data_IF_862705304783
#
_entry.id   IF_862705304783
#
_cell.length_a   1.000
_cell.length_b   1.000
_cell.length_c   1.000
_cell.angle_alpha   90.00
_cell.angle_beta   90.00
_cell.angle_gamma   90.00
#
_symmetry.space_group_name_H-M   'P 1'
#
loop_
_entity.id
_entity.type
_entity.pdbx_description
1 polymer ?
#
# COMPACT_ATOMS: atom_id res chain seq x y z
N UNK A 1 39.60 46.35 -34.39
CA UNK A 1 39.04 45.36 -33.42
C UNK A 1 37.67 45.52 -32.13
N UNK A 2 37.46 46.36 -32.32
CA UNK A 2 35.49 46.49 -31.82
C UNK A 2 34.56 45.61 -32.55
N UNK A 3 35.14 45.17 -33.89
CA UNK A 3 33.73 44.10 -34.18
C UNK A 3 34.54 43.32 -33.79
N UNK A 4 35.59 42.62 -34.01
CA UNK A 4 35.68 41.21 -33.65
C UNK A 4 35.74 40.64 -32.22
N UNK A 5 35.77 41.76 -31.05
CA UNK A 5 35.32 41.53 -29.64
C UNK A 5 33.53 41.15 -29.69
N UNK A 6 32.68 41.86 -30.55
CA UNK A 6 31.51 41.84 -30.67
C UNK A 6 30.97 40.68 -31.05
N UNK A 7 31.98 40.02 -31.83
CA UNK A 7 31.59 38.57 -33.04
C UNK A 7 31.98 37.16 -31.48
N UNK A 8 33.57 37.92 -31.23
CA UNK A 8 33.51 36.70 -30.10
C UNK A 8 32.27 36.76 -28.51
N UNK A 9 31.87 37.64 -28.06
CA UNK A 9 31.00 37.92 -27.63
C UNK A 9 29.75 37.21 -28.18
N UNK A 10 29.20 37.46 -28.88
CA UNK A 10 27.95 37.29 -29.75
C UNK A 10 28.17 35.57 -29.60
N UNK A 11 29.37 35.17 -30.10
CA UNK A 11 29.26 33.48 -29.94
C UNK A 11 29.64 33.32 -28.71
N UNK A 12 30.39 33.65 -27.69
CA UNK A 12 30.29 32.91 -26.41
C UNK A 12 28.49 32.64 -25.66
N UNK A 13 27.65 34.06 -26.43
CA UNK A 13 26.36 34.41 -26.27
C UNK A 13 25.73 33.08 -27.17
N UNK A 14 26.04 33.28 -28.08
CA UNK A 14 25.24 31.71 -28.94
C UNK A 14 25.68 30.20 -28.53
N UNK A 15 27.19 30.17 -27.82
CA UNK A 15 27.43 29.07 -27.34
C UNK A 15 27.14 28.85 -25.40
N UNK A 16 26.54 30.17 -25.12
CA UNK A 16 26.05 29.80 -23.60
C UNK A 16 24.77 29.82 -23.24
N UNK A 17 23.49 29.63 -24.22
CA UNK A 17 22.49 28.69 -24.18
C UNK A 17 22.67 27.50 -24.08
N UNK A 18 22.91 27.25 -22.83
CA UNK A 18 23.49 25.58 -22.56
C UNK A 18 22.15 25.07 -23.07
N UNK A 19 21.94 23.91 -23.65
CA UNK A 19 20.85 23.12 -24.68
C UNK A 19 20.41 22.27 -23.04
N UNK A 20 20.64 22.74 -21.76
CA UNK A 20 19.48 22.24 -21.12
C UNK A 20 18.33 21.85 -20.73
N UNK A 21 17.68 23.47 -21.53
CA UNK A 21 16.07 23.14 -21.84
C UNK A 21 15.54 22.16 -22.86
N UNK A 22 16.70 21.80 -23.32
CA UNK A 22 16.27 20.28 -24.64
C UNK A 22 15.92 19.08 -23.51
N UNK A 23 16.53 18.87 -22.37
CA UNK A 23 16.40 17.69 -21.57
C UNK A 23 14.95 18.19 -21.00
N UNK A 24 13.97 18.98 -20.48
CA UNK A 24 13.02 19.33 -19.95
C UNK A 24 11.77 18.94 -20.61
N UNK A 25 11.20 17.90 -19.97
CA UNK A 25 10.05 17.44 -20.59
C UNK A 25 9.76 15.96 -19.66
N UNK A 26 8.57 15.60 -19.80
CA UNK A 26 8.34 13.68 -20.00
C UNK A 26 8.66 13.18 -21.16
N UNK A 27 9.39 11.82 -20.54
CA UNK A 27 10.03 11.20 -21.14
C UNK A 27 9.64 9.63 -21.40
N UNK A 28 8.85 8.90 -22.61
CA UNK A 28 8.42 7.55 -22.40
C UNK A 28 10.26 6.90 -23.07
N UNK A 29 10.10 5.50 -22.68
CA UNK A 29 11.12 4.34 -23.12
C UNK A 29 10.42 3.87 -24.27
N UNK A 30 11.85 3.74 -25.55
CA UNK A 30 10.67 3.28 -26.58
C UNK A 30 11.04 1.71 -26.52
N UNK A 31 10.17 0.65 -26.85
CA UNK A 31 10.12 -0.28 -26.86
C UNK A 31 10.89 -1.36 -25.19
N UNK A 32 10.71 -0.44 -24.40
CA UNK A 32 10.73 -0.88 -22.99
C UNK A 32 9.48 -0.90 -21.52
N UNK A 33 9.19 -1.67 -20.90
CA UNK A 33 8.02 -1.41 -20.06
C UNK A 33 8.32 -0.58 -18.58
N UNK A 34 9.71 0.34 -18.60
CA UNK A 34 9.57 0.87 -17.28
C UNK A 34 10.89 1.12 -17.61
N UNK A 35 11.81 2.32 -16.85
CA UNK A 35 10.67 3.36 -16.58
C UNK A 35 10.44 4.41 -17.67
N UNK A 36 9.23 5.22 -17.12
CA UNK A 36 9.11 6.99 -17.80
C UNK A 36 10.11 7.65 -16.38
N UNK A 37 10.79 9.26 -17.57
CA UNK A 37 11.17 10.18 -17.01
C UNK A 37 10.80 11.22 -17.27
N UNK A 38 10.52 11.78 -16.02
CA UNK A 38 9.99 13.39 -15.69
C UNK A 38 11.41 14.68 -15.45
N UNK A 39 11.71 15.50 -16.53
CA UNK A 39 13.32 16.29 -16.02
C UNK A 39 12.83 17.72 -16.22
N UNK A 40 12.62 18.12 -14.92
CA UNK A 40 12.58 19.71 -14.72
C UNK A 40 14.01 20.28 -14.68
N UNK A 41 14.21 21.65 -14.03
CA UNK A 41 14.95 22.40 -14.40
C UNK A 41 16.13 22.10 -12.89
N UNK A 42 15.50 21.19 -12.41
CA UNK A 42 16.18 20.78 -10.35
C UNK A 42 16.20 19.69 -10.40
N UNK A 43 15.56 18.97 -10.61
CA UNK A 43 14.86 17.61 -10.33
C UNK A 43 14.16 17.01 -11.89
N UNK A 44 14.57 15.12 -11.20
CA UNK A 44 14.50 14.40 -12.46
C UNK A 44 13.37 13.51 -11.29
N UNK A 45 12.13 12.97 -11.98
CA UNK A 45 11.23 12.41 -11.23
C UNK A 45 10.96 10.74 -12.45
N UNK A 46 11.27 9.79 -11.63
CA UNK A 46 11.28 8.16 -12.16
C UNK A 46 9.57 7.91 -11.52
N UNK A 47 9.21 7.07 -12.86
CA UNK A 47 7.69 6.61 -12.56
C UNK A 47 7.92 5.27 -13.71
N UNK A 48 7.19 4.37 -13.46
CA UNK A 48 6.93 2.84 -13.95
C UNK A 48 5.97 2.99 -14.67
N UNK A 49 5.01 3.54 -14.55
CA UNK A 49 3.73 3.37 -15.46
C UNK A 49 2.76 4.76 -15.14
N UNK A 50 3.69 5.87 -15.20
CA UNK A 50 3.27 7.26 -14.75
C UNK A 50 1.98 7.34 -13.73
N UNK A 51 1.99 6.44 -12.82
CA UNK A 51 0.93 6.50 -11.72
C UNK A 51 1.38 7.22 -10.36
N UNK A 52 3.05 6.47 -10.19
CA UNK A 52 3.41 7.15 -8.87
C UNK A 52 4.84 7.78 -9.29
N UNK A 53 5.07 8.95 -9.30
CA UNK A 53 6.48 9.84 -9.75
C UNK A 53 7.37 10.27 -8.33
N UNK A 54 8.43 9.45 -8.47
CA UNK A 54 9.51 10.15 -7.21
C UNK A 54 10.71 10.67 -7.85
N UNK A 55 10.79 12.13 -7.15
CA UNK A 55 11.64 12.68 -7.62
C UNK A 55 13.21 13.08 -6.50
N UNK A 56 13.93 13.19 -7.57
CA UNK A 56 15.53 13.29 -6.84
C UNK A 56 15.72 14.48 -7.65
N UNK A 57 16.91 15.39 -6.81
CA UNK A 57 18.20 16.19 -7.53
C UNK A 57 18.48 15.84 -8.90
N UNK A 58 18.56 16.40 -9.96
CA UNK A 58 19.31 16.21 -11.10
C UNK A 58 20.67 17.66 -11.25
N UNK A 59 21.48 17.21 -11.69
CA UNK A 59 22.36 17.91 -12.19
C UNK A 59 22.74 17.67 -14.03
N UNK A 60 22.31 18.87 -14.61
CA UNK A 60 22.30 19.09 -16.80
C UNK A 60 23.88 19.42 -16.63
N UNK A 61 24.96 18.97 -17.51
CA UNK A 61 26.21 19.13 -17.28
C UNK A 61 26.94 19.00 -18.50
N UNK A 62 27.36 19.13 -19.32
CA UNK A 62 28.37 18.57 -20.62
C UNK A 62 27.45 17.43 -21.60
N UNK A 63 26.44 17.66 -21.34
CA UNK A 63 25.56 16.45 -22.39
C UNK A 63 26.06 15.17 -20.73
N UNK A 64 25.32 15.34 -19.87
CA UNK A 64 25.24 14.25 -18.56
C UNK A 64 24.06 14.59 -17.86
N UNK A 65 23.71 13.61 -17.60
CA UNK A 65 22.62 13.93 -16.31
C UNK A 65 23.19 13.19 -14.41
N UNK A 66 22.97 13.97 -13.93
CA UNK A 66 23.71 13.69 -12.72
C UNK A 66 22.50 13.10 -11.91
N UNK A 67 21.96 11.84 -11.53
CA UNK A 67 21.19 11.62 -10.60
C UNK A 67 21.19 10.37 -9.96
N UNK A 68 20.63 10.44 -8.37
CA UNK A 68 20.39 9.27 -7.62
C UNK A 68 22.75 8.66 -7.56
N UNK A 69 23.32 9.81 -7.18
CA UNK A 69 24.99 9.82 -6.73
C UNK A 69 25.28 8.99 -7.64
N UNK A 70 24.68 8.88 -9.64
CA UNK A 70 25.40 8.79 -10.53
C UNK A 70 25.15 9.74 -11.27
N UNK A 71 26.61 9.24 -12.94
CA UNK A 71 26.07 10.34 -13.78
C UNK A 71 26.35 9.82 -15.33
N UNK A 72 25.78 9.76 -15.83
CA UNK A 72 25.20 9.50 -17.16
C UNK A 72 25.59 10.14 -18.62
N UNK A 73 26.28 9.75 -19.32
CA UNK A 73 26.45 10.23 -20.35
C UNK A 73 25.54 10.08 -21.24
N UNK A 74 25.18 11.08 -21.45
CA UNK A 74 23.64 11.35 -22.97
C UNK A 74 23.84 12.01 -23.91
N UNK A 75 22.77 11.77 -24.64
CA UNK A 75 22.41 12.49 -26.04
C UNK A 75 20.89 12.73 -26.51
N UNK A 76 20.83 13.91 -27.17
CA UNK A 76 19.57 14.54 -27.32
C UNK A 76 19.74 14.62 -28.99
N UNK A 77 18.72 13.61 -29.71
CA UNK A 77 18.72 13.91 -30.96
C UNK A 77 17.02 14.45 -31.34
N UNK A 78 16.99 15.67 -31.79
CA UNK A 78 15.21 15.81 -32.12
C UNK A 78 14.41 15.55 -30.72
N UNK A 79 13.43 14.53 -30.52
CA UNK A 79 13.07 14.04 -29.64
C UNK A 79 13.12 12.95 -28.73
N UNK A 80 14.16 12.65 -29.40
CA UNK A 80 14.65 11.36 -28.68
C UNK A 80 16.01 11.56 -27.65
N UNK A 81 15.79 11.39 -26.16
CA UNK A 81 16.67 11.13 -25.06
C UNK A 81 17.17 9.71 -24.86
N UNK A 82 19.08 9.83 -25.08
CA UNK A 82 19.18 8.87 -25.44
C UNK A 82 20.47 8.55 -23.76
N UNK A 83 20.29 7.91 -22.78
CA UNK A 83 21.28 7.67 -21.92
C UNK A 83 21.39 5.69 -21.46
N UNK A 84 22.04 5.35 -20.91
CA UNK A 84 22.35 3.68 -20.45
C UNK A 84 21.67 3.30 -21.63
N UNK A 85 22.08 3.34 -23.08
CA UNK A 85 21.62 2.43 -23.92
C UNK A 85 19.93 2.56 -24.26
N UNK A 86 19.46 3.34 -23.37
CA UNK A 86 18.15 3.19 -23.50
C UNK A 86 17.63 4.64 -24.39
N UNK A 87 16.71 4.23 -25.59
CA UNK A 87 16.08 5.73 -25.83
C UNK A 87 15.09 6.07 -25.79
N UNK A 88 14.98 7.09 -24.92
CA UNK A 88 13.17 7.65 -24.59
C UNK A 88 12.84 8.50 -25.72
N UNK A 89 11.53 8.63 -25.97
CA UNK A 89 10.98 9.87 -26.72
C UNK A 89 10.44 11.06 -25.82
N UNK A 90 10.02 11.92 -26.45
CA UNK A 90 9.73 13.23 -25.54
C UNK A 90 7.93 12.73 -26.07
N UNK A 91 7.53 13.26 -24.33
CA UNK A 91 5.83 12.16 -24.66
C UNK A 91 5.19 13.05 -23.83
N UNK A 92 3.75 12.99 -23.67
CA UNK A 92 2.82 14.14 -23.02
C UNK A 92 1.78 12.96 -22.75
N UNK A 93 2.34 11.53 -22.33
CA UNK A 93 1.15 10.14 -21.84
C UNK A 93 1.08 11.07 -20.12
N UNK A 94 -0.74 11.26 -20.41
CA UNK A 94 -1.68 11.31 -19.00
C UNK A 94 -1.85 10.05 -18.45
N UNK A 95 -0.97 10.16 -16.79
CA UNK A 95 -0.96 8.87 -16.11
C UNK A 95 -2.61 8.19 -16.13
N UNK A 96 -2.73 7.03 -16.25
CA UNK A 96 -4.20 6.41 -15.65
C UNK A 96 -4.55 6.82 -14.39
N UNK A 97 -3.96 6.54 -13.34
CA UNK A 97 -3.64 6.85 -12.07
C UNK A 97 -2.87 8.02 -11.60
N UNK A 98 -3.06 8.66 -10.69
CA UNK A 98 -2.43 9.41 -9.91
C UNK A 98 -2.77 9.26 -8.52
N UNK A 99 -1.27 8.60 -7.69
CA UNK A 99 -1.13 8.22 -6.35
C UNK A 99 -0.20 8.67 -5.59
N UNK A 100 -0.76 9.37 -4.61
CA UNK A 100 -0.28 9.61 -3.66
C UNK A 100 -0.13 8.63 -2.01
N UNK A 101 1.18 8.38 -1.99
CA UNK A 101 1.73 7.37 -1.44
C UNK A 101 1.66 7.72 0.31
N UNK A 102 1.41 7.18 1.21
CA UNK A 102 1.18 7.35 2.75
C UNK A 102 1.99 8.16 3.55
N UNK A 103 3.60 7.92 2.75
CA UNK A 103 4.86 7.94 3.75
C UNK A 103 4.74 7.31 5.10
N UNK A 104 4.79 6.45 5.80
CA UNK A 104 5.37 6.32 7.57
C UNK A 104 6.57 5.92 7.85
N UNK A 105 7.09 6.85 8.45
CA UNK A 105 8.55 6.52 8.64
C UNK A 105 9.16 6.18 10.12
N UNK A 106 7.84 5.39 10.70
CA UNK A 106 8.06 4.70 12.42
C UNK A 106 8.00 3.39 12.36
N UNK A 107 7.24 2.46 11.31
CA UNK A 107 6.88 1.29 11.29
C UNK A 107 7.62 0.22 11.01
N UNK A 108 8.12 -1.02 10.99
CA UNK A 108 8.46 -2.03 10.38
C UNK A 108 8.35 -2.61 8.91
N UNK A 109 8.71 -2.09 8.39
CA UNK A 109 9.35 -2.56 6.43
C UNK A 109 9.12 -4.11 6.65
N UNK A 110 8.36 -4.49 5.48
CA UNK A 110 8.72 -6.11 5.34
C UNK A 110 9.69 -5.68 3.96
N UNK A 111 10.82 -5.89 3.76
CA UNK A 111 11.52 -6.32 2.51
C UNK A 111 10.97 -7.58 1.57
N UNK A 112 10.66 -7.34 1.13
CA UNK A 112 10.05 -8.45 -0.09
C UNK A 112 11.96 -9.35 -0.08
N UNK A 113 11.53 -10.38 -0.31
CA UNK A 113 12.85 -10.97 -0.85
C UNK A 113 12.74 -11.02 -2.51
N UNK A 114 13.92 -11.09 -3.83
CA UNK A 114 14.30 -10.68 -4.60
C UNK A 114 13.11 -11.93 -5.36
N UNK A 115 12.60 -13.49 -5.15
CA UNK A 115 12.12 -13.83 -5.37
C UNK A 115 10.75 -14.31 -5.10
N UNK A 116 9.78 -12.97 -4.78
CA UNK A 116 8.59 -13.08 -4.24
C UNK A 116 7.63 -11.78 -5.68
N UNK A 117 7.46 -12.90 -6.09
CA UNK A 117 6.12 -12.08 -7.17
C UNK A 117 4.92 -11.72 -6.50
N UNK A 118 4.92 -10.87 -6.71
CA UNK A 118 3.75 -9.77 -6.05
C UNK A 118 2.55 -9.33 -7.43
N UNK A 119 1.14 -9.36 -7.05
CA UNK A 119 0.55 -9.29 -8.00
C UNK A 119 0.26 -7.76 -7.58
N UNK A 120 0.25 -6.69 -8.33
CA UNK A 120 0.25 -5.48 -8.37
C UNK A 120 -1.25 -4.64 -8.66
N UNK A 121 -1.82 -4.34 -7.41
CA UNK A 121 -3.24 -3.51 -7.81
C UNK A 121 -3.08 -2.15 -7.29
N UNK A 122 -3.84 -1.31 -7.91
CA UNK A 122 -3.57 0.02 -7.71
C UNK A 122 -5.18 0.67 -7.34
N UNK A 123 -5.21 1.28 -6.87
CA UNK A 123 -6.09 2.05 -6.61
C UNK A 123 -6.19 3.89 -5.92
N UNK A 124 -6.51 4.34 -7.36
CA UNK A 124 -6.42 6.06 -6.85
C UNK A 124 -7.02 6.96 -7.78
N UNK A 125 -6.96 8.05 -7.50
CA UNK A 125 -7.67 9.40 -8.03
C UNK A 125 -7.45 8.97 -10.01
N UNK A 126 -8.41 9.57 -10.43
CA UNK A 126 -8.78 9.72 -12.09
C UNK A 126 -7.90 11.11 -12.14
N UNK A 127 -7.05 11.23 -13.19
CA UNK A 127 -6.74 12.44 -13.26
C UNK A 127 -7.39 13.36 -14.08
N UNK A 128 -7.61 14.56 -13.33
CA UNK A 128 -8.32 16.07 -13.44
C UNK A 128 -9.78 15.86 -13.28
N UNK A 129 -10.04 14.70 -12.08
CA UNK A 129 -11.38 14.19 -11.47
C UNK A 129 -11.04 14.24 -10.23
N UNK A 130 -11.73 13.88 -9.44
CA UNK A 130 -11.90 13.54 -8.11
C UNK A 130 -12.62 11.93 -7.79
N UNK A 131 -12.92 11.27 -8.04
CA UNK A 131 -12.69 10.03 -8.76
C UNK A 131 -12.03 9.15 -8.44
N UNK A 132 -11.98 8.27 -7.90
CA UNK A 132 -11.17 7.15 -6.95
C UNK A 132 -11.67 6.21 -7.97
N UNK A 133 -10.50 4.93 -8.77
CA UNK A 133 -10.80 4.20 -9.68
C UNK A 133 -9.92 2.66 -9.13
N UNK A 134 -9.96 1.28 -9.57
CA UNK A 134 -9.08 0.60 -9.09
C UNK A 134 -8.36 0.21 -10.64
N UNK A 135 -7.08 0.25 -10.88
CA UNK A 135 -7.01 -0.52 -11.86
C UNK A 135 -6.25 -1.21 -11.82
N UNK A 136 -6.39 -2.30 -12.85
CA UNK A 136 -5.86 -3.50 -12.78
C UNK A 136 -5.10 -3.50 -14.18
N UNK A 137 -4.25 -3.90 -14.32
CA UNK A 137 -3.17 -3.79 -15.87
C UNK A 137 -3.23 -1.83 -16.35
N UNK A 138 -3.38 -1.81 -17.66
CA UNK A 138 -3.80 -0.35 -18.72
C UNK A 138 -5.07 -0.25 -18.59
N UNK A 139 -6.06 -0.26 -17.48
CA UNK A 139 -7.64 -0.21 -17.32
C UNK A 139 -7.92 -0.23 -16.45
N UNK A 140 -9.21 0.62 -16.28
CA UNK A 140 -9.91 1.31 -15.21
C UNK A 140 -10.35 -0.14 -15.03
N UNK A 141 -10.77 -0.76 -13.76
CA UNK A 141 -11.69 -2.00 -13.48
C UNK A 141 -12.86 -1.54 -12.45
N UNK A 142 -13.55 -2.32 -12.28
CA UNK A 142 -14.66 -2.79 -11.20
C UNK A 142 -14.13 -3.36 -10.12
N UNK A 143 -14.17 -3.69 -8.99
CA UNK A 143 -13.83 -4.38 -7.74
C UNK A 143 -13.63 -5.82 -8.09
N UNK A 144 -15.31 -6.46 -8.75
CA UNK A 144 -15.34 -7.82 -9.09
C UNK A 144 -14.46 -7.99 -10.26
N UNK A 145 -13.99 -7.24 -10.81
CA UNK A 145 -12.49 -8.02 -11.88
C UNK A 145 -11.11 -8.51 -11.28
N UNK A 146 -11.32 -8.30 -9.93
CA UNK A 146 -9.81 -8.45 -9.18
C UNK A 146 -9.81 -10.23 -9.47
N UNK A 147 -10.97 -10.53 -9.27
CA UNK A 147 -11.10 -12.70 -9.03
C UNK A 147 -10.30 -13.05 -9.86
N UNK A 148 -10.62 -12.86 -11.23
CA UNK A 148 -10.18 -12.76 -12.93
C UNK A 148 -9.04 -12.50 -13.05
N UNK A 149 -8.78 -10.95 -12.98
CA UNK A 149 -7.43 -10.61 -12.85
C UNK A 149 -5.98 -11.47 -12.31
N UNK A 150 -6.32 -12.02 -10.94
CA UNK A 150 -5.31 -12.50 -10.53
C UNK A 150 -5.06 -13.93 -10.30
N UNK A 151 -6.65 -14.42 -11.35
CA UNK A 151 -6.55 -15.77 -12.07
C UNK A 151 -5.67 -16.17 -13.00
N UNK A 152 -6.00 -15.02 -14.12
CA UNK A 152 -5.37 -14.73 -15.03
C UNK A 152 -3.68 -14.79 -15.19
N UNK A 153 -3.30 -13.99 -13.59
CA UNK A 153 -1.43 -13.75 -13.66
C UNK A 153 -0.78 -15.18 -13.61
N UNK A 154 -1.12 -16.49 -13.46
CA UNK A 154 -0.96 -17.83 -12.86
C UNK A 154 -0.96 -18.64 -14.41
N UNK A 155 0.40 -18.71 -14.52
CA UNK A 155 1.05 -20.18 -15.42
C UNK A 155 1.75 -20.97 -14.29
N UNK A 156 1.40 -21.33 -12.83
CA UNK A 156 1.46 -22.11 -12.27
C UNK A 156 1.40 -22.15 -10.80
N UNK A 157 0.63 -23.75 -11.34
CA UNK A 157 0.04 -24.18 -9.70
C UNK A 157 -0.60 -23.84 -8.54
N UNK A 158 -1.88 -24.26 -8.62
CA UNK A 158 -3.08 -24.23 -8.03
C UNK A 158 -3.25 -24.23 -6.30
N UNK A 159 -2.26 -24.57 -5.88
CA UNK A 159 -2.53 -24.89 -4.34
C UNK A 159 -1.29 -24.60 -3.18
N UNK A 160 -1.09 -23.82 -3.33
CA UNK A 160 0.44 -23.35 -2.14
C UNK A 160 0.78 -21.92 -1.90
N UNK A 161 0.99 -21.26 -2.56
CA UNK A 161 1.32 -19.78 -2.77
C UNK A 161 0.20 -19.03 -2.02
N UNK A 162 0.37 -18.18 -1.09
CA UNK A 162 -1.13 -17.03 -0.54
C UNK A 162 -0.37 -16.18 -1.77
N UNK A 163 -1.35 -15.83 -1.84
CA UNK A 163 -1.22 -14.73 -3.05
C UNK A 163 -0.96 -13.16 -2.17
N UNK A 164 0.26 -12.99 -2.67
CA UNK A 164 0.63 -12.05 -2.76
C UNK A 164 0.47 -10.56 -3.41
N UNK A 165 -0.86 -10.06 -2.55
CA UNK A 165 -1.11 -8.82 -3.08
C UNK A 165 -0.03 -7.15 -2.63
N UNK A 166 0.20 -6.75 -3.70
CA UNK A 166 0.91 -5.71 -3.29
C UNK A 166 0.12 -4.54 -3.42
N UNK A 167 -0.71 -3.95 -2.32
CA UNK A 167 -1.63 -2.97 -2.77
C UNK A 167 -1.28 -1.20 -2.73
N UNK A 168 -1.07 -0.89 -3.92
CA UNK A 168 -0.92 0.50 -3.81
C UNK A 168 -2.14 1.10 -4.24
N UNK A 169 -2.11 1.63 -3.03
CA UNK A 169 -3.59 3.00 -2.54
C UNK A 169 -3.32 4.42 -2.62
N UNK A 170 -4.13 5.26 -2.87
CA UNK A 170 -3.96 6.92 -2.68
C UNK A 170 -4.57 6.63 -1.05
N UNK A 171 -3.58 7.89 -0.59
CA UNK A 171 -3.38 7.49 0.67
C UNK A 171 -4.69 8.45 1.32
N UNK A 172 -5.36 9.41 0.66
CA UNK A 172 -6.98 9.83 1.11
C UNK A 172 -8.13 9.19 0.74
N UNK A 173 -7.60 8.01 -0.04
CA UNK A 173 -8.82 7.26 -0.64
C UNK A 173 -9.77 6.44 0.70
N UNK A 174 -11.32 6.93 0.80
CA UNK A 174 -12.01 6.60 1.77
C UNK A 174 -11.96 5.16 1.60
N UNK A 175 -12.18 4.56 3.40
CA UNK A 175 -12.57 3.38 3.09
C UNK A 175 -14.05 2.92 2.76
N UNK A 176 -14.94 3.31 2.34
CA UNK A 176 -16.11 3.20 1.48
C UNK A 176 -15.63 2.82 0.29
N UNK A 177 -14.53 3.27 -0.32
CA UNK A 177 -14.26 3.02 -1.42
C UNK A 177 -13.28 1.91 -1.77
N UNK A 178 -12.87 1.53 -0.72
CA UNK A 178 -12.38 0.25 -0.55
C UNK A 178 -12.76 -1.07 0.06
N UNK A 179 -13.66 -0.71 0.49
CA UNK A 179 -14.88 -1.88 1.02
C UNK A 179 -14.90 -3.14 0.21
N UNK A 180 -15.83 -2.83 -0.66
CA UNK A 180 -15.69 -4.25 -2.03
C UNK A 180 -15.06 -4.39 -2.35
N UNK A 181 -13.84 -4.25 -2.59
CA UNK A 181 -12.22 -4.32 -2.54
C UNK A 181 -11.94 -5.51 -1.80
N UNK A 182 -12.00 -5.31 -0.17
CA UNK A 182 -11.57 -6.53 1.00
C UNK A 182 -12.63 -7.44 0.58
N UNK A 183 -13.57 -7.19 0.07
CA UNK A 183 -14.49 -8.56 0.15
C UNK A 183 -13.97 -9.12 -0.71
N UNK A 184 -13.74 -8.76 -2.02
CA UNK A 184 -13.55 -9.29 -3.14
C UNK A 184 -11.81 -10.17 -3.15
N UNK A 185 -10.90 -9.61 -2.25
CA UNK A 185 -9.82 -10.27 -1.51
C UNK A 185 -9.88 -11.28 -0.63
N UNK A 186 -10.71 -11.11 0.42
CA UNK A 186 -11.50 -12.55 0.86
C UNK A 186 -12.13 -13.62 -0.13
N UNK A 187 -12.33 -13.60 -0.85
CA UNK A 187 -12.86 -14.20 -2.34
C UNK A 187 -11.97 -15.01 -2.94
N UNK A 188 -11.10 -14.74 -3.06
CA UNK A 188 -10.13 -14.68 -3.65
C UNK A 188 -8.53 -15.69 -2.85
N UNK A 189 -8.90 -15.61 -1.38
CA UNK A 189 -8.14 -16.31 0.06
C UNK A 189 -7.00 -15.38 0.48
N UNK A 190 -6.95 -14.28 -0.43
CA UNK A 190 -5.63 -13.11 -0.35
C UNK A 190 -5.78 -12.10 1.50
N UNK A 191 -6.19 -13.01 1.93
CA UNK A 191 -6.42 -12.59 3.83
C UNK A 191 -5.00 -11.75 4.27
N UNK A 192 -3.85 -11.69 3.29
CA UNK A 192 -2.91 -10.80 4.00
C UNK A 192 -2.50 -10.47 2.10
N UNK A 193 -2.18 -8.77 2.34
CA UNK A 193 -2.17 -7.99 1.47
C UNK A 193 -1.02 -7.27 2.46
N UNK A 194 -0.15 -6.49 1.09
CA UNK A 194 0.82 -5.67 1.19
C UNK A 194 0.64 -4.49 0.98
N UNK A 195 0.61 -3.44 1.85
CA UNK A 195 0.32 -1.50 1.94
C UNK A 195 1.32 -1.21 0.72
N UNK A 196 1.83 -0.59 0.68
CA UNK A 196 3.01 0.03 -0.52
C UNK A 196 3.14 1.64 0.16
N UNK A 197 4.28 1.35 0.97
CA UNK A 197 4.38 3.10 1.48
C UNK A 197 5.01 4.07 0.80
N UNK A 198 6.02 3.35 0.35
CA UNK A 198 6.82 3.91 -1.03
C UNK A 198 7.76 3.51 -1.73
N UNK A 199 8.05 4.25 -2.82
CA UNK A 199 8.79 3.66 -3.85
C UNK A 199 10.00 4.29 -3.96
N UNK A 200 11.00 3.51 -4.40
CA UNK A 200 12.38 3.48 -3.77
C UNK A 200 13.19 3.11 -5.60
N UNK A 201 14.35 3.96 -6.61
CA UNK A 201 14.62 4.00 -7.09
C UNK A 201 16.19 3.49 -6.74
N UNK A 202 17.18 2.62 -7.37
CA UNK A 202 18.71 2.59 -7.03
C UNK A 202 18.89 1.89 -8.38
N UNK A 203 20.55 2.31 -8.63
CA UNK A 203 21.16 2.19 -9.50
C UNK A 203 22.09 0.98 -9.32
N UNK A 204 22.03 -0.22 -9.65
CA UNK A 204 22.37 -1.55 -9.76
C UNK A 204 23.28 -1.68 -11.18
N UNK A 205 24.59 -2.04 -10.95
CA UNK A 205 25.29 -1.34 -12.38
C UNK A 205 24.75 -0.34 -13.44
N UNK A 206 24.38 -1.22 -14.65
CA UNK A 206 24.19 0.10 -15.50
C UNK A 206 22.19 -0.08 -15.84
N UNK A 207 21.44 -0.64 -14.88
CA UNK A 207 19.96 -0.71 -14.84
C UNK A 207 19.61 0.58 -13.26
N UNK A 208 18.39 1.16 -13.54
CA UNK A 208 17.55 1.87 -12.43
C UNK A 208 16.44 0.37 -11.97
N UNK A 209 16.38 0.19 -10.92
CA UNK A 209 15.85 -1.25 -9.85
C UNK A 209 15.03 -0.41 -8.85
N UNK A 210 13.61 -0.57 -9.06
CA UNK A 210 12.86 -0.28 -8.53
C UNK A 210 12.75 -1.21 -7.07
N UNK A 211 12.68 -0.83 -6.04
CA UNK A 211 11.98 -1.50 -4.42
C UNK A 211 10.82 -0.86 -4.13
N UNK A 212 10.39 -1.49 -3.21
CA UNK A 212 8.88 -1.12 -2.56
C UNK A 212 9.24 -1.76 -1.05
N UNK A 213 8.62 -0.20 -0.07
CA UNK A 213 8.60 0.18 1.20
C UNK A 213 7.45 -0.92 1.49
N UNK A 214 7.40 -1.88 1.98
CA UNK A 214 5.91 -2.89 2.02
C UNK A 214 5.35 -2.73 3.33
N UNK A 215 4.28 -2.65 4.02
CA UNK A 215 3.52 -3.01 4.88
C UNK A 215 2.56 -4.40 5.21
N UNK A 216 2.90 -5.12 6.13
CA UNK A 216 2.02 -5.81 6.18
C UNK A 216 0.78 -6.02 6.60
N UNK A 217 -0.94 -5.95 5.83
CA UNK A 217 -1.55 -5.70 6.64
C UNK A 217 -2.55 -7.46 6.47
N UNK A 218 -3.41 -7.41 7.27
CA UNK A 218 -4.39 -8.90 7.56
C UNK A 218 -6.10 -8.35 7.10
N UNK A 219 -6.81 -9.08 6.81
CA UNK A 219 -8.21 -9.21 6.34
C UNK A 219 -8.61 -10.13 6.87
N UNK A 220 -9.47 -10.34 8.13
CA UNK A 220 -10.23 -11.28 8.68
C UNK A 220 -11.08 -11.72 7.70
N UNK A 221 -11.66 -12.72 7.52
CA UNK A 221 -12.19 -13.37 6.27
C UNK A 221 -13.81 -13.50 6.78
N UNK A 222 -13.89 -12.53 7.79
CA UNK A 222 -15.52 -12.35 8.27
C UNK A 222 -16.31 -11.85 7.35
N UNK A 223 -17.72 -12.28 6.93
CA UNK A 223 -18.21 -12.18 6.06
C UNK A 223 -19.99 -12.46 6.70
N UNK A 224 -20.86 -11.27 5.71
CA UNK A 224 -22.57 -11.60 5.95
C UNK A 224 -23.14 -10.86 4.44
N UNK A 225 -23.55 -12.25 3.96
CA UNK A 225 -23.99 -11.78 2.89
C UNK A 225 -25.16 -10.76 2.11
N UNK A 226 -25.90 -10.33 3.31
CA UNK A 226 -26.38 -9.64 3.53
C UNK A 226 -26.08 -8.01 3.28
N UNK A 227 -25.28 -8.12 3.84
CA UNK A 227 -24.13 -6.95 3.49
C UNK A 227 -23.75 -6.75 2.47
N UNK A 228 -22.58 -7.77 2.21
CA UNK A 228 -22.18 -7.77 0.79
C UNK A 228 -23.06 -7.34 -0.16
N UNK A 229 -24.17 -7.79 -0.82
CA UNK A 229 -25.10 -7.44 -1.99
C UNK A 229 -25.63 -5.89 -1.23
N UNK A 230 -25.28 -4.65 -0.05
CA UNK A 230 -25.51 -3.39 0.29
C UNK A 230 -24.45 -2.90 -0.59
N UNK A 231 -23.63 -3.43 -0.72
CA UNK A 231 -21.82 -2.71 -0.88
C UNK A 231 -21.41 -3.17 -2.60
N UNK A 232 -22.57 -3.87 -3.13
CA UNK A 232 -22.42 -3.91 -4.41
C UNK A 232 -21.48 -5.55 -5.01
N UNK A 233 -21.27 -6.21 -3.85
CA UNK A 233 -20.08 -6.88 -4.63
C UNK A 233 -21.25 -8.41 -5.31
N UNK A 234 -21.04 -8.46 -6.21
CA UNK A 234 -22.19 -9.45 -7.16
C UNK A 234 -21.69 -11.17 -7.25
N UNK A 235 -20.24 -11.15 -6.85
CA UNK A 235 -20.09 -12.99 -7.27
C UNK A 235 -20.16 -13.35 -5.34
N UNK A 236 -21.85 -14.48 -5.69
CA UNK A 236 -21.63 -15.29 -4.23
C UNK A 236 -20.38 -15.75 -4.71
N UNK A 237 -20.05 -16.34 -3.05
CA UNK A 237 -19.02 -17.21 -3.29
C UNK A 237 -19.53 -18.51 -2.45
N UNK A 238 -19.59 -19.88 -3.07
CA UNK A 238 -19.59 -20.77 -2.90
C UNK A 238 -19.15 -21.82 -1.84
N UNK A 239 -18.02 -21.07 -0.68
CA UNK A 239 -17.40 -21.90 0.23
C UNK A 239 -18.24 -20.99 1.47
N UNK A 240 -19.01 -21.53 2.05
CA UNK A 240 -19.85 -21.37 3.28
C UNK A 240 -18.93 -21.45 4.44
N UNK A 241 -18.47 -20.49 5.45
CA UNK A 241 -17.89 -20.52 6.43
C UNK A 241 -16.77 -20.85 6.82
N UNK A 242 -15.90 -20.05 6.10
CA UNK A 242 -14.28 -20.13 6.79
C UNK A 242 -14.49 -19.36 7.85
N UNK A 243 -15.09 -19.33 8.93
CA UNK A 243 -14.48 -18.50 10.53
C UNK A 243 -13.66 -19.00 11.31
N UNK A 244 -12.58 -19.81 10.95
CA UNK A 244 -12.22 -21.02 11.76
C UNK A 244 -11.51 -20.01 13.44
N UNK A 245 -11.23 -18.68 12.90
CA UNK A 245 -10.67 -17.77 14.22
C UNK A 245 -11.78 -16.93 15.53
N UNK A 246 -13.28 -17.34 14.93
CA UNK A 246 -13.97 -16.39 15.85
C UNK A 246 -14.58 -17.52 17.19
N UNK A 247 -14.68 -18.69 16.85
CA UNK A 247 -15.21 -19.31 17.53
C UNK A 247 -14.46 -19.49 18.99
N UNK A 248 -12.89 -18.99 19.30
CA UNK A 248 -12.35 -18.82 20.61
C UNK A 248 -12.48 -17.37 20.45
N UNK A 249 -13.11 -16.03 20.16
CA UNK A 249 -13.28 -15.12 20.62
C UNK A 249 -14.66 -15.07 21.92
N UNK A 250 -14.16 -14.14 22.85
CA UNK A 250 -15.10 -14.24 24.30
C UNK A 250 -15.37 -12.41 24.13
N UNK A 251 -16.62 -11.89 23.59
CA UNK A 251 -16.67 -10.90 23.34
C UNK A 251 -16.67 -10.30 24.72
N UNK A 252 -17.18 -10.61 25.75
CA UNK A 252 -16.85 -10.25 27.14
C UNK A 252 -15.96 -10.04 27.37
N UNK A 253 -14.79 -10.53 27.33
CA UNK A 253 -13.14 -10.45 27.49
C UNK A 253 -12.64 -9.16 26.52
N UNK A 254 -12.85 -8.90 24.99
CA UNK A 254 -12.78 -8.31 23.82
C UNK A 254 -12.51 -6.68 24.22
N UNK A 255 -11.25 -6.24 23.87
CA UNK A 255 -11.37 -4.54 23.75
C UNK A 255 -11.60 -4.27 22.29
N UNK A 256 -12.41 -3.34 22.22
CA UNK A 256 -12.88 -3.04 20.98
C UNK A 256 -11.81 -1.51 21.31
N UNK A 257 -11.13 -2.03 19.55
CA UNK A 257 -10.45 -0.65 18.65
C UNK A 257 -11.13 -0.02 17.41
N UNK A 258 -11.35 0.93 17.81
CA UNK A 258 -12.04 1.71 16.28
C UNK A 258 -10.85 2.98 15.50
N UNK A 259 -11.14 3.42 14.58
CA UNK A 259 -10.50 4.07 14.02
C UNK A 259 -12.18 4.57 13.35
N UNK A 260 -12.33 5.78 13.91
CA UNK A 260 -13.64 6.64 13.41
C UNK A 260 -12.77 8.11 13.16
N UNK A 261 -13.30 8.43 11.84
CA UNK A 261 -13.27 9.98 11.29
C UNK A 261 -11.78 10.32 11.67
N UNK A 262 -11.03 9.23 11.12
CA UNK A 262 -9.35 9.50 11.16
C UNK A 262 -9.12 9.24 12.73
N UNK A 263 -9.85 9.43 13.69
CA UNK A 263 -9.41 9.18 15.21
C UNK A 263 -9.36 7.36 15.62
N UNK A 264 -8.21 7.57 16.65
CA UNK A 264 -7.87 6.26 17.09
C UNK A 264 -8.87 6.12 18.56
N UNK A 265 -9.45 5.22 19.12
CA UNK A 265 -10.48 4.94 19.79
C UNK A 265 -10.17 3.51 20.44
N UNK A 266 -9.96 3.39 21.71
CA UNK A 266 -9.83 2.14 22.45
C UNK A 266 -11.69 2.31 23.52
N UNK A 267 -11.95 1.41 22.95
CA UNK A 267 -13.50 1.53 23.47
C UNK A 267 -14.20 2.78 23.20
N UNK A 268 -14.71 3.31 23.62
CA UNK A 268 -15.31 5.13 24.26
C UNK A 268 -14.36 5.84 23.88
N UNK A 269 -12.80 5.75 24.59
CA UNK A 269 -12.22 6.75 24.96
C UNK A 269 -11.32 7.19 23.99
N UNK A 270 -11.05 8.11 23.47
CA UNK A 270 -10.30 8.43 21.87
C UNK A 270 -8.83 8.89 22.69
N UNK A 271 -7.73 8.77 21.72
CA UNK A 271 -6.36 8.66 21.78
C UNK A 271 -5.55 9.79 20.98
N UNK A 272 -4.72 9.94 21.45
CA UNK A 272 -3.79 10.08 20.00
C UNK A 272 -2.85 9.08 19.36
N UNK A 273 -2.31 9.32 18.47
CA UNK A 273 -1.94 8.13 17.52
C UNK A 273 -0.37 7.07 18.60
N UNK A 274 0.29 8.64 19.46
CA UNK A 274 1.58 7.90 20.31
C UNK A 274 0.75 7.13 21.67
N UNK A 275 -0.05 8.01 22.09
CA UNK A 275 -0.50 7.43 23.44
C UNK A 275 -2.01 5.56 23.49
N UNK A 276 -2.11 5.83 21.80
CA UNK A 276 -2.57 4.67 21.77
C UNK A 276 -1.67 3.16 21.11
N UNK A 277 -1.09 4.02 20.71
CA UNK A 277 0.25 2.60 20.31
C UNK A 277 1.03 2.16 21.59
N UNK A 278 1.37 2.80 22.41
CA UNK A 278 1.79 2.40 23.74
C UNK A 278 0.98 2.08 24.49
N UNK A 279 -0.75 2.25 24.63
CA UNK A 279 -1.47 1.65 25.32
C UNK A 279 -1.79 -0.28 25.24
N UNK A 280 -1.51 -0.04 23.44
CA UNK A 280 -2.06 -1.31 22.77
C UNK A 280 -0.41 -1.70 23.19
N UNK A 281 0.59 -1.33 23.09
CA UNK A 281 1.66 -2.83 23.87
C UNK A 281 0.95 -2.84 24.62
N UNK A 282 1.03 -2.23 25.91
CA UNK A 282 0.20 -2.81 27.17
C UNK A 282 -0.39 -3.84 27.24
N UNK A 283 -1.77 -3.56 26.54
CA UNK A 283 -2.59 -4.77 26.35
C UNK A 283 -2.46 -5.86 25.90
N UNK A 284 -1.79 -5.72 24.61
CA UNK A 284 -0.79 -7.02 23.82
C UNK A 284 -0.24 -7.59 25.30
N UNK A 285 0.63 -7.25 25.76
CA UNK A 285 1.54 -7.77 26.70
C UNK A 285 0.63 -8.52 28.16
N UNK A 286 -0.70 -7.90 27.88
CA UNK A 286 -2.02 -8.61 29.19
C UNK A 286 -2.85 -10.22 28.28
N UNK A 287 -2.57 -10.22 27.06
CA UNK A 287 -3.16 -11.04 26.34
C UNK A 287 -4.36 -11.12 25.69
N UNK A 288 -4.58 -9.40 25.83
CA UNK A 288 -6.13 -9.38 25.16
C UNK A 288 -6.41 -10.04 24.21
N UNK A 289 -7.78 -9.81 23.62
CA UNK A 289 -8.72 -10.28 22.46
C UNK A 289 -8.38 -8.90 22.40
N UNK A 290 -8.57 -8.74 20.60
CA UNK A 290 -8.91 -7.52 19.95
C UNK A 290 -10.19 -7.48 18.77
N UNK A 291 -11.19 -6.41 18.64
CA UNK A 291 -11.85 -6.14 17.72
C UNK A 291 -11.76 -4.83 17.23
N UNK A 292 -10.67 -5.04 15.71
CA UNK A 292 -10.32 -3.88 15.37
C UNK A 292 -11.40 -3.40 14.12
N UNK A 293 -12.07 -2.35 14.63
CA UNK A 293 -13.46 -1.70 13.06
C UNK A 293 -12.76 -0.45 12.81
N UNK A 294 -13.25 -0.04 11.59
CA UNK A 294 -12.93 1.33 10.84
C UNK A 294 -14.77 1.75 10.17
N UNK A 295 -14.45 3.01 10.57
CA UNK A 295 -16.08 3.67 9.75
C UNK A 295 -15.71 3.68 8.04
N UNK A 296 -16.25 3.93 7.61
CA UNK A 296 -16.12 4.37 6.34
C UNK A 296 -16.08 5.54 5.60
N UNK A 297 -15.75 6.49 6.54
CA UNK A 297 -15.19 8.08 6.34
C UNK A 297 -13.97 8.12 6.45
N UNK A 298 -13.01 7.20 7.86
CA UNK A 298 -11.72 7.13 7.46
C UNK A 298 -11.00 7.17 6.41
N UNK A 299 -9.38 7.22 6.11
CA UNK A 299 -9.29 7.14 5.05
C UNK A 299 -7.96 6.06 4.94
N UNK A 300 -7.46 6.00 3.90
CA UNK A 300 -6.73 4.13 3.82
C UNK A 300 -5.29 4.45 4.31
N UNK A 301 -4.70 5.48 4.73
CA UNK A 301 -3.59 6.23 5.38
C UNK A 301 -3.54 5.86 6.68
N UNK A 302 -5.09 6.63 7.59
CA UNK A 302 -5.18 6.36 9.22
C UNK A 302 -5.77 4.81 9.12
N UNK A 303 -6.62 3.67 8.63
CA UNK A 303 -6.67 2.83 8.51
C UNK A 303 -5.30 1.59 8.57
N UNK A 304 -4.50 1.49 7.83
CA UNK A 304 -2.78 1.19 7.47
C UNK A 304 -2.33 1.80 9.01
N UNK A 305 -2.44 2.98 9.25
CA UNK A 305 -1.79 3.52 10.58
C UNK A 305 -2.20 2.97 11.07
N UNK A 306 -3.40 1.91 12.08
CA UNK A 306 -4.35 1.61 12.92
C UNK A 306 -3.72 0.25 13.03
N UNK A 307 -3.80 0.04 11.52
CA UNK A 307 -4.01 -1.75 11.46
C UNK A 307 -1.72 -2.15 12.09
N UNK A 308 -1.17 -0.84 11.17
CA UNK A 308 0.35 -1.09 11.40
C UNK A 308 0.75 -1.10 13.25
N UNK A 309 0.32 -0.45 14.12
CA UNK A 309 -0.02 0.21 15.26
C UNK A 309 0.47 -1.34 16.44
N UNK A 310 -1.27 -2.27 15.75
CA UNK A 310 -1.71 -3.26 15.94
C UNK A 310 -0.15 -4.61 15.81
N UNK A 311 -0.04 -4.47 14.40
CA UNK A 311 0.80 -5.52 13.84
C UNK A 311 2.66 -4.81 14.81
N UNK A 312 3.12 -4.09 14.60
CA UNK A 312 4.03 -4.19 15.44
C UNK A 312 4.10 -4.15 16.99
N UNK A 313 2.92 -3.89 17.79
CA UNK A 313 2.87 -4.65 19.30
C UNK A 313 2.80 -5.89 19.53
N UNK A 314 2.14 -6.94 18.27
CA UNK A 314 2.41 -8.10 18.29
C UNK A 314 3.64 -8.46 18.12
N UNK A 315 4.43 -7.87 16.87
CA UNK A 315 5.85 -8.35 16.95
C UNK A 315 6.90 -7.93 17.98
N UNK A 316 6.65 -6.99 18.38
CA UNK A 316 7.41 -6.51 19.57
C UNK A 316 7.25 -7.80 20.73
N UNK A 317 6.35 -7.99 20.90
CA UNK A 317 5.92 -9.05 21.82
C UNK A 317 6.14 -10.59 21.60
N UNK A 318 6.41 -11.08 19.99
CA UNK A 318 6.88 -11.49 19.41
C UNK A 318 8.58 -12.14 19.30
N UNK A 319 9.31 -11.04 19.20
CA UNK A 319 10.30 -10.69 19.11
C UNK A 319 10.86 -10.75 21.04
N UNK A 320 10.23 -10.45 21.54
CA UNK A 320 10.45 -10.58 23.62
C UNK A 320 10.43 -12.17 23.49
N UNK A 321 9.33 -12.35 23.35
CA UNK A 321 9.42 -14.74 23.44
C UNK A 321 10.52 -15.05 23.04
N UNK A 322 10.85 -14.43 21.86
CA UNK A 322 11.65 -15.46 20.60
C UNK A 322 12.82 -15.22 21.42
N UNK A 323 13.59 -13.83 21.46
CA UNK A 323 14.80 -13.62 22.35
C UNK A 323 15.09 -14.79 23.77
N UNK A 324 14.09 -14.52 25.00
CA UNK A 324 14.11 -15.70 25.78
C UNK A 324 13.89 -17.42 25.29
N UNK A 325 13.41 -16.73 24.36
CA UNK A 325 13.43 -18.61 24.04
C UNK A 325 14.74 -19.13 23.24
N UNK A 326 14.79 -18.52 22.58
CA UNK A 326 15.97 -18.85 20.90
C UNK A 326 16.99 -17.90 21.09
N UNK A 327 17.54 -16.48 21.76
CA UNK A 327 18.34 -16.01 22.01
C UNK A 327 18.66 -14.86 20.16
N UNK A 328 17.36 -14.89 19.70
CA UNK A 328 17.67 -14.42 18.37
C UNK A 328 16.07 -13.47 18.41
N UNK A 329 16.13 -12.63 17.59
CA UNK A 329 14.54 -11.97 17.05
C UNK A 329 13.58 -13.21 16.36
N UNK A 330 12.52 -12.78 15.96
CA UNK A 330 11.26 -13.88 15.71
C UNK A 330 11.61 -13.59 14.03
N UNK A 331 12.03 -12.73 13.55
CA UNK A 331 12.32 -12.60 12.18
C UNK A 331 13.41 -13.44 11.40
N UNK A 332 14.47 -13.75 12.65
CA UNK A 332 15.40 -14.77 12.31
C UNK A 332 15.23 -16.17 13.01
N UNK A 333 14.28 -16.27 13.00
CA UNK A 333 13.86 -17.45 13.54
C UNK A 333 12.77 -18.38 12.45
N UNK A 334 13.51 -19.80 12.60
CA UNK A 334 13.09 -20.54 11.53
C UNK A 334 11.43 -20.73 11.33
N UNK A 335 10.90 -21.62 10.42
CA UNK A 335 9.57 -21.76 10.84
C UNK A 335 9.12 -22.71 12.13
N UNK A 336 9.53 -23.76 12.28
CA UNK A 336 9.30 -24.44 13.20
C UNK A 336 9.46 -23.63 14.95
N UNK A 337 10.89 -22.87 15.27
CA UNK A 337 11.06 -21.83 16.37
C UNK A 337 9.03 -21.07 16.00
N UNK A 338 9.42 -20.36 14.78
CA UNK A 338 8.30 -19.48 14.67
C UNK A 338 6.59 -19.84 15.24
N UNK A 339 6.67 -21.19 14.77
CA UNK A 339 5.23 -22.12 15.24
C UNK A 339 5.13 -21.82 16.75
N UNK A 340 6.82 -22.56 17.44
CA UNK A 340 6.50 -22.52 19.06
C UNK A 340 5.81 -21.15 19.56
N UNK A 341 6.70 -20.13 18.83
CA UNK A 341 6.12 -18.66 19.41
C UNK A 341 4.80 -18.02 19.23
N UNK A 342 4.43 -18.31 18.10
CA UNK A 342 2.95 -18.44 17.88
C UNK A 342 1.97 -19.27 18.48
N UNK A 343 2.27 -20.09 19.17
CA UNK A 343 1.08 -21.27 19.64
C UNK A 343 1.46 -20.80 21.35
N UNK A 344 2.31 -20.22 21.63
CA UNK A 344 2.35 -19.59 22.89
C UNK A 344 1.61 -18.63 23.03
N UNK A 345 1.31 -17.42 21.90
CA UNK A 345 1.28 -16.40 22.46
C UNK A 345 0.53 -16.10 20.39
N UNK A 346 -0.70 -16.75 20.82
CA UNK A 346 -1.52 -16.28 19.35
C UNK A 346 -2.20 -15.22 19.04
N UNK A 347 -2.09 -14.43 18.04
CA UNK A 347 -2.60 -13.41 17.77
C UNK A 347 -3.81 -13.49 17.76
N UNK A 348 -4.90 -12.61 18.69
CA UNK A 348 -5.92 -12.66 18.60
C UNK A 348 -6.25 -11.44 18.73
N UNK A 349 -6.59 -10.76 17.23
CA UNK A 349 -7.63 -9.59 16.70
C UNK A 349 -8.24 -10.08 15.74
N UNK A 350 -9.25 -9.48 15.40
CA UNK A 350 -9.88 -9.31 14.36
C UNK A 350 -9.70 -7.71 14.06
N UNK A 351 -9.33 -7.95 12.28
CA UNK A 351 -8.98 -6.41 11.58
C UNK A 351 -9.42 -6.54 10.31
N UNK A 352 -9.09 -5.10 10.14
CA UNK A 352 -10.18 -4.91 8.49
C UNK A 352 -11.55 -4.72 8.07
N UNK A 353 -12.12 -4.79 9.24
CA UNK A 353 -13.39 -5.00 9.34
C UNK A 353 -13.97 -3.48 9.25
N UNK A 354 -15.45 -3.48 8.65
CA UNK A 354 -15.78 -1.65 8.90
C UNK A 354 -17.15 -1.93 9.86
N UNK A 355 -17.32 -1.16 10.47
CA UNK A 355 -18.61 -1.06 11.07
C UNK A 355 -19.88 -0.95 11.00
N UNK A 356 -20.28 -0.91 9.71
CA UNK A 356 -21.47 -1.46 9.32
C UNK A 356 -21.27 -2.76 8.84
N UNK A 357 -20.46 -3.15 8.72
CA UNK A 357 -20.38 -4.75 8.01
C UNK A 357 -20.24 -5.61 9.53
N UNK A 358 -19.58 -5.10 10.20
CA UNK A 358 -19.78 -5.49 12.12
C UNK A 358 -21.33 -5.67 12.49
N UNK A 359 -21.64 -4.22 12.46
CA UNK A 359 -23.25 -4.18 13.08
C UNK A 359 -23.93 -5.19 12.37
N UNK A 360 -24.20 -5.39 10.88
CA UNK A 360 -25.18 -6.34 10.10
C UNK A 360 -25.48 -7.36 10.58
N UNK A 361 -24.08 -8.20 11.16
CA UNK A 361 -24.41 -9.34 12.09
C UNK A 361 -25.52 -9.19 13.06
N UNK A 362 -25.98 -8.16 13.51
CA UNK A 362 -27.02 -8.30 14.51
C UNK A 362 -28.47 -7.54 13.83
N UNK A 363 -28.10 -6.77 13.00
CA UNK A 363 -29.28 -6.72 11.82
C UNK A 363 -29.81 -7.45 11.29
N UNK A 364 -29.21 -8.93 10.77
CA UNK A 364 -29.52 -9.91 9.92
C UNK A 364 -28.82 -11.31 10.54
N UNK A 365 -29.36 -12.10 11.30
CA UNK A 365 -28.15 -12.81 12.31
C UNK A 365 -28.34 -13.66 10.78
N UNK A 366 -27.19 -14.61 10.99
CA UNK A 366 -27.17 -15.34 9.88
C UNK A 366 -27.92 -17.15 11.04
N UNK A 367 -28.78 -17.91 10.69
CA UNK A 367 -29.66 -18.99 11.06
C UNK A 367 -28.93 -19.57 11.77
N UNK A 368 -27.51 -20.16 10.79
CA UNK A 368 -26.46 -20.91 11.68
C UNK A 368 -24.97 -20.47 12.17
N UNK A 369 -25.40 -19.03 12.96
CA UNK A 369 -23.92 -18.84 13.23
C UNK A 369 -24.31 -17.51 13.95
N UNK A 370 -23.88 -18.20 15.28
CA UNK A 370 -24.36 -17.23 16.65
C UNK A 370 -22.71 -16.38 16.83
N UNK A 371 -22.94 -14.78 16.17
CA UNK A 371 -22.12 -14.31 16.82
C UNK A 371 -21.98 -13.56 17.69
N UNK A 372 -20.80 -13.79 18.37
CA UNK A 372 -20.63 -13.89 19.85
C UNK A 372 -21.07 -12.48 20.21
N UNK A 373 -20.72 -11.58 19.14
CA UNK A 373 -20.69 -9.67 19.33
C UNK A 373 -21.88 -9.51 19.30
N UNK A 374 -22.43 -9.24 20.29
CA UNK A 374 -23.72 -8.58 20.63
C UNK A 374 -24.01 -6.93 20.93
N UNK A 375 -24.78 -6.08 21.10
CA UNK A 375 -24.77 -4.66 21.62
C UNK A 375 -23.08 -3.66 20.94
N UNK A 376 -23.09 -4.30 19.50
CA UNK A 376 -21.70 -3.27 19.10
C UNK A 376 -22.35 -1.75 19.43
N UNK A 377 -23.29 -1.39 19.01
CA UNK A 377 -23.88 0.01 18.62
C UNK A 377 -23.97 0.65 20.26
N UNK A 378 -23.75 -0.50 21.16
CA UNK A 378 -23.71 0.08 22.78
C UNK A 378 -22.20 0.71 22.60
N UNK A 379 -21.46 -0.17 22.33
CA UNK A 379 -19.97 0.33 22.74
C UNK A 379 -18.98 1.19 21.57
N UNK A 380 -19.92 1.71 20.38
CA UNK A 380 -19.47 2.43 20.22
C UNK A 380 -19.00 3.90 20.53
N UNK A 381 -17.73 4.79 20.40
CA UNK A 381 -17.58 5.97 20.44
C UNK A 381 -18.89 6.95 20.00
N UNK A 382 -19.22 8.44 20.47
CA UNK A 382 -20.56 8.89 20.53
C UNK A 382 -19.98 9.66 19.19
N UNK A 383 -18.63 9.62 18.87
CA UNK A 383 -18.28 10.72 17.63
C UNK A 383 -18.87 9.15 16.27
N UNK A 384 -18.70 8.27 16.27
CA UNK A 384 -19.91 8.14 14.82
C UNK A 384 -21.00 7.78 15.07
N UNK A 385 -21.61 8.49 15.76
CA UNK A 385 -23.46 8.72 15.88
C UNK A 385 -23.22 10.62 15.02
N UNK A 386 -21.94 11.41 15.06
CA UNK A 386 -22.09 12.97 14.99
C UNK A 386 -21.80 12.42 12.96
N UNK A 387 -22.78 12.98 12.59
CA UNK A 387 -22.38 13.38 11.16
C UNK A 387 -22.52 14.86 10.81
#
# INVERSE_FOLDING_TARGET
MKKIILLSIVSILAFSCSKTEQYYGTWSQINGLYPYIKINTDSISLSDDGSIWKSYPVEIKNNSLTFLNHTFPTTIYKDSLIFQKLTYEKDTILPILEITLPKFTNYRLFEPSRETAFIYVRFGKVPNSNEFKLQLNDKYAKPEELIDFVFSHDDVSFHHALRRIAFICDNDTKMRDLEALFFEMIKINAIVFFAVNDVTYNIIEDRIERGYDLYRQYITPIRNIHYEAKIGSKVPVQYNNFYPSIDYFEPAKSQFLFLIHNEFYIGKEKYSVDTFSKKLDELITENKQFVCLYDLDSDFKHNTIFNNILNEAYQKQYDSIALEKFSKTYKLLNYKEKETVRELYPRRSIQNISIPHFISFEETPMEDFNFPFKNIKEQLPKAYFKK
#
